data_IF_794544275523
#
_entry.id   IF_794544275523
#
_cell.length_a   1.000
_cell.length_b   1.000
_cell.length_c   1.000
_cell.angle_alpha   90.00
_cell.angle_beta   90.00
_cell.angle_gamma   90.00
#
_symmetry.space_group_name_H-M   'P 1'
#
loop_
_entity.id
_entity.type
_entity.pdbx_description
1 polymer ?
#
# COMPACT_ATOMS: atom_id res chain seq x y z
N UNK A 1 -6.98 25.83 -10.12
CA UNK A 1 -6.29 26.84 -9.45
C UNK A 1 -5.93 25.91 -7.72
N UNK A 2 -4.86 25.56 -7.94
CA UNK A 2 -4.04 25.24 -6.75
C UNK A 2 -3.58 26.33 -5.68
N UNK A 3 -4.10 26.59 -4.51
CA UNK A 3 -3.94 27.07 -4.04
C UNK A 3 -2.27 26.58 -3.24
N UNK A 4 -0.99 27.22 -3.73
CA UNK A 4 0.40 27.11 -3.31
C UNK A 4 0.35 27.36 -1.76
N UNK A 5 0.25 26.70 -1.23
CA UNK A 5 0.31 26.89 0.36
C UNK A 5 1.97 27.10 0.64
N UNK A 6 1.96 28.78 0.23
CA UNK A 6 3.46 29.29 0.82
C UNK A 6 3.91 28.90 2.07
N UNK A 7 5.40 28.57 1.99
CA UNK A 7 6.29 27.99 3.15
C UNK A 7 5.81 29.24 4.19
N UNK A 8 5.69 29.17 5.07
CA UNK A 8 4.86 30.05 6.19
C UNK A 8 6.37 30.24 7.00
N UNK A 9 7.06 31.50 7.07
CA UNK A 9 8.08 31.68 7.69
C UNK A 9 8.17 32.05 9.52
N UNK A 10 6.74 30.70 10.00
CA UNK A 10 7.06 30.96 11.09
C UNK A 10 7.72 29.64 11.33
N UNK A 11 8.38 30.15 12.77
CA UNK A 11 9.41 29.07 14.05
C UNK A 11 8.36 27.76 14.35
N UNK A 12 6.91 27.89 14.49
CA UNK A 12 5.82 26.80 15.20
C UNK A 12 5.61 26.00 13.79
N UNK A 13 5.77 26.66 12.63
CA UNK A 13 4.96 25.56 11.82
C UNK A 13 5.98 24.48 11.56
N UNK A 14 7.54 24.66 11.32
CA UNK A 14 8.77 24.08 10.62
C UNK A 14 8.88 23.22 12.54
N UNK A 15 8.26 23.18 13.39
CA UNK A 15 8.00 22.32 14.31
C UNK A 15 7.07 21.02 14.16
N UNK A 16 5.97 21.67 13.68
CA UNK A 16 4.74 20.77 13.19
C UNK A 16 5.20 19.82 12.27
N UNK A 17 5.94 20.13 10.85
CA UNK A 17 6.48 19.45 10.44
C UNK A 17 7.61 18.33 10.64
N UNK A 18 8.55 19.10 11.30
CA UNK A 18 9.56 17.81 12.09
C UNK A 18 8.40 16.36 13.23
N UNK A 19 7.57 17.03 13.48
CA UNK A 19 6.59 15.81 14.54
C UNK A 19 5.76 15.28 13.30
N UNK A 20 5.34 15.57 12.65
CA UNK A 20 4.43 14.77 11.59
C UNK A 20 5.43 13.84 10.47
N UNK A 21 7.08 14.35 10.26
CA UNK A 21 8.01 13.48 9.59
C UNK A 21 8.68 12.63 10.36
N UNK A 22 8.53 12.78 12.11
CA UNK A 22 9.03 11.48 13.11
C UNK A 22 7.95 10.87 13.28
N UNK A 23 6.58 11.43 13.36
CA UNK A 23 5.31 10.13 13.19
C UNK A 23 5.21 9.32 11.84
N UNK A 24 5.28 9.89 10.55
CA UNK A 24 5.65 9.70 9.51
C UNK A 24 7.05 8.00 9.37
N UNK A 25 7.93 8.57 9.90
CA UNK A 25 9.12 7.46 9.92
C UNK A 25 9.26 6.27 11.10
N UNK A 26 8.33 6.75 11.93
CA UNK A 26 7.76 5.69 13.09
C UNK A 26 6.46 4.82 12.61
N UNK A 27 5.69 5.10 11.86
CA UNK A 27 4.58 4.50 11.24
C UNK A 27 5.29 3.86 10.24
N UNK A 28 6.11 3.91 9.27
CA UNK A 28 7.03 3.22 8.18
C UNK A 28 7.94 2.02 8.93
N UNK A 29 8.72 2.70 9.67
CA UNK A 29 9.29 1.39 10.92
C UNK A 29 8.40 0.89 11.67
N UNK A 30 7.24 0.80 12.11
CA UNK A 30 6.58 -0.02 12.89
C UNK A 30 5.38 -1.40 11.36
N UNK A 31 5.31 -0.75 10.36
CA UNK A 31 4.97 -1.04 9.01
C UNK A 31 5.98 -1.99 8.39
N UNK A 32 7.33 -1.79 8.91
CA UNK A 32 8.47 -2.47 7.86
C UNK A 32 8.24 -3.84 8.12
N UNK A 33 8.18 -4.41 9.28
CA UNK A 33 8.07 -6.45 9.66
C UNK A 33 7.21 -6.94 9.39
N UNK A 34 5.63 -5.72 8.75
CA UNK A 34 4.49 -6.66 8.56
C UNK A 34 4.69 -6.70 7.04
N UNK A 35 5.57 -6.11 6.29
CA UNK A 35 5.46 -5.94 4.78
C UNK A 35 4.40 -4.79 4.15
N UNK A 36 3.55 -3.71 4.73
CA UNK A 36 3.41 -3.05 4.98
C UNK A 36 3.18 -1.59 5.19
N UNK A 37 2.50 -0.64 4.30
CA UNK A 37 2.86 0.78 4.21
C UNK A 37 1.74 1.47 4.41
N UNK A 38 2.23 2.40 4.71
CA UNK A 38 1.07 3.40 5.13
C UNK A 38 1.12 4.90 4.11
N UNK A 39 -0.04 4.70 3.07
CA UNK A 39 -0.88 5.98 2.83
C UNK A 39 -0.35 6.95 2.96
N UNK A 40 -0.43 7.06 4.41
CA UNK A 40 -0.48 8.61 4.69
C UNK A 40 0.60 9.54 5.19
N UNK A 41 1.32 8.41 5.68
CA UNK A 41 2.96 8.91 6.10
C UNK A 41 3.77 9.02 4.51
N UNK A 42 3.17 7.92 3.77
CA UNK A 42 4.32 8.17 2.79
C UNK A 42 3.75 9.94 1.55
N UNK A 43 1.90 10.06 1.85
CA UNK A 43 1.61 10.96 0.98
C UNK A 43 2.34 12.30 1.87
N UNK A 44 2.08 12.41 3.46
CA UNK A 44 3.00 13.39 4.36
C UNK A 44 4.27 13.40 3.53
N UNK A 45 5.13 13.09 3.53
CA UNK A 45 6.44 13.10 3.25
C UNK A 45 6.28 13.72 1.52
N UNK A 46 5.28 13.66 0.50
CA UNK A 46 5.53 13.97 -0.58
C UNK A 46 4.74 15.26 -0.43
N UNK A 47 3.50 15.59 0.43
CA UNK A 47 3.58 17.16 0.62
C UNK A 47 4.77 17.84 1.35
N UNK A 48 5.71 17.48 1.97
CA UNK A 48 6.51 18.15 2.67
C UNK A 48 7.95 18.50 1.39
N UNK A 49 7.81 17.53 0.83
CA UNK A 49 9.13 17.49 -0.32
C UNK A 49 8.67 18.91 -1.35
N UNK A 50 6.93 18.84 -2.00
CA UNK A 50 6.64 19.38 -2.77
C UNK A 50 6.75 21.18 -1.90
N UNK A 51 6.30 21.17 -0.73
CA UNK A 51 6.58 22.06 0.04
C UNK A 51 7.65 23.07 0.32
N UNK A 52 8.41 22.50 -0.02
CA UNK A 52 10.02 22.85 0.29
C UNK A 52 10.41 23.23 -1.55
N UNK A 53 9.63 22.95 -2.13
CA UNK A 53 9.72 23.15 -3.68
C UNK A 53 9.36 24.50 -4.36
N UNK A 54 9.83 25.48 -4.34
CA UNK A 54 9.16 26.79 -4.80
C UNK A 54 8.33 26.09 -6.43
N UNK A 55 7.00 27.34 -6.71
CA UNK A 55 6.61 27.18 -7.87
C UNK A 55 7.60 27.13 -9.11
N UNK A 56 8.85 27.23 -8.80
CA UNK A 56 9.69 27.50 -9.96
C UNK A 56 10.22 26.19 -10.22
N UNK A 57 10.42 25.20 -9.03
CA UNK A 57 10.99 24.14 -9.16
C UNK A 57 12.46 24.12 -8.44
N UNK A 58 12.09 25.15 -7.75
CA UNK A 58 13.82 25.99 -7.16
C UNK A 58 13.55 25.16 -5.90
N UNK A 59 14.78 24.82 -4.92
CA UNK A 59 14.66 24.78 -3.14
C UNK A 59 14.71 25.79 -2.66
N UNK A 60 13.27 25.78 -1.69
CA UNK A 60 13.54 27.12 -0.74
C UNK A 60 14.40 27.02 0.74
N UNK A 61 16.01 26.84 0.05
CA UNK A 61 16.90 26.55 0.75
C UNK A 61 18.00 27.88 0.57
N UNK A 62 18.46 28.41 1.20
CA UNK A 62 19.04 29.65 1.40
C UNK A 62 20.55 28.62 1.19
N UNK A 63 21.44 28.63 -0.20
CA UNK A 63 22.44 27.54 -0.23
C UNK A 63 24.00 27.85 -0.03
N UNK A 64 24.02 29.08 0.82
CA UNK A 64 25.44 29.60 0.84
C UNK A 64 25.73 29.65 2.30
N UNK A 65 24.24 29.10 3.48
CA UNK A 65 24.39 28.53 4.35
C UNK A 65 24.30 27.37 5.01
N UNK A 66 24.43 26.71 3.77
CA UNK A 66 24.32 25.13 3.83
C UNK A 66 25.60 24.26 4.71
N UNK A 67 25.75 23.82 5.49
CA UNK A 67 26.76 22.75 6.02
C UNK A 67 26.91 21.67 5.43
N UNK A 68 28.87 21.36 4.76
CA UNK A 68 29.09 20.59 3.49
C UNK A 68 28.22 19.31 3.67
N UNK A 69 28.16 18.69 4.97
CA UNK A 69 27.19 17.74 5.63
C UNK A 69 26.13 17.72 6.85
N UNK A 70 25.18 17.97 6.24
CA UNK A 70 24.26 17.98 7.34
C UNK A 70 23.98 16.88 7.95
N UNK A 71 23.77 17.14 9.47
CA UNK A 71 23.82 16.15 10.30
C UNK A 71 22.55 15.46 10.24
N UNK A 72 22.77 14.00 10.66
CA UNK A 72 21.54 13.55 10.68
C UNK A 72 20.93 13.78 11.76
N UNK A 73 19.01 13.86 11.53
CA UNK A 73 18.45 14.32 12.14
C UNK A 73 18.12 13.24 13.27
N UNK A 74 18.66 13.61 14.43
CA UNK A 74 18.19 12.84 15.82
C UNK A 74 16.80 13.09 16.36
N UNK A 75 15.47 12.86 15.75
CA UNK A 75 14.31 13.08 15.60
C UNK A 75 13.71 13.18 17.31
N UNK A 76 13.88 11.88 17.98
CA UNK A 76 13.88 12.15 19.94
C UNK A 76 14.43 13.66 20.43
N UNK A 77 15.66 13.74 20.12
CA UNK A 77 16.30 15.00 20.39
C UNK A 77 15.98 16.75 20.20
N UNK A 78 15.95 16.41 18.85
CA UNK A 78 15.40 17.91 18.49
C UNK A 78 14.01 18.09 18.75
N UNK A 79 12.92 17.23 18.54
CA UNK A 79 11.80 17.75 19.25
C UNK A 79 11.36 17.88 20.57
N UNK A 80 12.47 18.21 21.20
CA UNK A 80 13.04 18.93 23.01
C UNK A 80 13.03 19.47 22.89
N UNK A 81 13.43 20.78 21.84
CA UNK A 81 14.02 21.95 21.49
C UNK A 81 12.32 22.96 21.76
N UNK A 82 12.59 23.78 22.21
CA UNK A 82 11.51 24.42 22.36
C UNK A 82 10.97 25.11 20.27
N UNK A 83 9.57 25.73 20.62
CA UNK A 83 9.60 25.69 19.43
C UNK A 83 10.06 27.15 18.53
N UNK A 84 10.02 28.47 19.83
CA UNK A 84 10.39 29.41 18.62
C UNK A 84 11.85 29.66 18.79
N UNK A 85 13.21 28.25 18.56
CA UNK A 85 14.10 28.22 17.96
C UNK A 85 14.81 28.73 16.62
N UNK A 86 15.66 29.60 16.67
CA UNK A 86 15.78 30.40 15.33
C UNK A 86 16.31 28.99 14.57
N UNK A 87 17.21 28.19 15.43
CA UNK A 87 17.41 26.97 14.05
C UNK A 87 16.61 26.43 13.42
N UNK A 88 15.37 26.54 13.87
CA UNK A 88 13.80 25.54 12.62
C UNK A 88 14.17 26.42 11.70
N UNK A 89 14.50 28.04 11.72
CA UNK A 89 14.45 28.70 10.19
C UNK A 89 15.83 29.03 9.28
N UNK A 90 16.78 27.91 10.17
CA UNK A 90 18.05 27.48 9.68
C UNK A 90 17.94 27.08 8.23
N UNK A 91 18.72 27.06 7.41
CA UNK A 91 19.22 25.83 5.93
C UNK A 91 19.61 24.84 6.54
N UNK A 92 19.98 24.80 7.21
CA UNK A 92 20.71 23.50 8.07
C UNK A 92 19.86 22.94 8.43
N UNK A 93 18.87 22.81 8.74
CA UNK A 93 17.47 22.29 9.13
C UNK A 93 16.56 21.77 8.05
N UNK A 94 16.51 23.10 7.24
CA UNK A 94 15.59 22.74 6.06
C UNK A 94 16.50 21.10 5.65
N UNK A 95 17.76 21.46 5.28
CA UNK A 95 18.58 20.39 4.38
C UNK A 95 18.51 19.49 5.40
N UNK A 96 18.36 19.17 6.18
CA UNK A 96 18.50 17.47 7.47
C UNK A 96 16.90 17.51 7.09
N UNK A 97 16.37 18.58 7.29
CA UNK A 97 14.38 17.54 7.19
C UNK A 97 14.47 17.00 5.25
N UNK A 98 14.77 17.90 4.90
CA UNK A 98 14.81 16.86 3.01
C UNK A 98 15.22 15.51 3.23
N UNK A 99 16.81 15.79 3.42
CA UNK A 99 17.27 14.53 3.89
C UNK A 99 16.72 13.13 4.71
N UNK A 100 15.93 13.60 5.57
CA UNK A 100 15.40 12.58 6.23
C UNK A 100 13.96 11.92 5.54
N UNK A 101 13.48 13.01 4.84
CA UNK A 101 12.54 13.01 3.97
C UNK A 101 12.61 11.80 2.69
N UNK A 102 13.61 12.16 2.25
CA UNK A 102 14.11 10.98 1.31
C UNK A 102 14.66 9.70 1.63
N UNK A 103 15.17 9.30 2.66
CA UNK A 103 15.26 8.31 3.59
C UNK A 103 13.93 7.93 3.65
N UNK A 104 12.72 8.73 3.93
CA UNK A 104 11.56 7.82 4.80
C UNK A 104 11.03 7.10 3.48
N UNK A 105 10.83 8.19 2.47
CA UNK A 105 10.53 7.99 0.92
C UNK A 105 11.36 6.14 0.41
N UNK A 106 12.54 6.55 0.41
CA UNK A 106 13.74 5.81 0.43
C UNK A 106 12.74 3.99 1.13
N UNK A 107 12.77 3.91 2.33
CA UNK A 107 12.14 3.18 3.36
C UNK A 107 10.94 2.71 2.93
N UNK A 108 10.20 3.64 2.36
CA UNK A 108 8.85 3.28 1.81
C UNK A 108 8.62 2.69 0.67
N UNK A 109 9.92 2.91 0.00
CA UNK A 109 9.68 1.84 -1.47
C UNK A 109 10.49 0.76 -1.52
N UNK A 110 11.28 0.89 -0.38
CA UNK A 110 11.72 -0.95 0.14
C UNK A 110 10.70 -1.66 0.19
N UNK A 111 9.52 -1.35 1.33
CA UNK A 111 8.71 -1.72 1.97
C UNK A 111 7.11 -2.24 1.04
N UNK A 112 7.47 -1.23 -0.12
CA UNK A 112 6.99 -1.87 -1.12
C UNK A 112 6.72 -2.49 -2.25
N UNK A 113 7.97 -3.33 -2.43
CA UNK A 113 8.41 -4.20 -3.20
C UNK A 113 7.64 -5.36 -3.37
N UNK A 114 7.12 -5.83 -2.60
CA UNK A 114 6.29 -6.66 -3.20
C UNK A 114 4.59 -6.69 -3.00
N UNK A 115 4.10 -5.00 -3.25
CA UNK A 115 2.93 -4.34 -3.61
C UNK A 115 2.49 -4.39 -4.65
N UNK A 116 1.44 -5.11 -5.36
CA UNK A 116 1.27 -5.30 -6.74
C UNK A 116 0.86 -4.05 -7.36
N UNK A 117 0.59 -3.20 -6.33
CA UNK A 117 -0.05 -1.70 -6.49
C UNK A 117 1.10 -0.20 -6.12
N UNK A 118 2.64 -1.14 -5.96
CA UNK A 118 3.36 -0.50 -5.61
C UNK A 118 3.98 1.12 -6.41
N UNK A 119 3.76 0.42 -8.10
CA UNK A 119 3.57 1.15 -9.39
C UNK A 119 2.55 2.93 -8.98
N UNK A 120 1.51 2.54 -8.33
CA UNK A 120 0.67 3.75 -8.45
C UNK A 120 0.87 4.32 -7.27
N UNK A 121 0.97 3.32 -6.34
CA UNK A 121 1.47 4.24 -4.73
C UNK A 121 2.48 5.00 -4.59
N UNK A 122 3.64 4.26 -5.70
CA UNK A 122 5.17 5.15 -5.56
C UNK A 122 4.69 6.78 -6.53
N UNK A 123 4.09 6.25 -7.70
CA UNK A 123 4.09 7.65 -8.71
C UNK A 123 4.29 8.98 -8.11
N UNK A 124 3.16 9.21 -7.39
CA UNK A 124 3.53 10.87 -6.62
C UNK A 124 4.67 11.41 -5.96
N UNK A 125 5.55 10.18 -5.25
CA UNK A 125 6.56 10.04 -5.11
C UNK A 125 7.85 10.41 -5.80
N UNK A 126 7.99 9.55 -6.38
CA UNK A 126 8.26 9.78 -7.94
C UNK A 126 8.55 10.54 -8.91
N UNK A 127 7.14 11.68 -9.27
CA UNK A 127 7.02 13.44 -9.65
C UNK A 127 7.31 14.38 -8.81
N UNK A 128 7.35 13.86 -7.18
CA UNK A 128 8.00 15.04 -6.38
C UNK A 128 9.23 14.88 -6.27
N UNK A 129 10.31 13.80 -6.16
CA UNK A 129 11.39 13.36 -6.26
C UNK A 129 12.02 13.99 -7.99
N UNK A 130 11.86 13.69 -8.90
CA UNK A 130 11.88 13.86 -10.61
C UNK A 130 11.49 15.38 -10.51
N UNK A 131 10.95 16.05 -10.23
CA UNK A 131 10.39 17.30 -10.51
C UNK A 131 11.73 18.08 -9.37
N UNK A 132 12.04 17.52 -8.26
CA UNK A 132 13.43 17.95 -7.39
C UNK A 132 14.63 18.19 -8.29
N UNK A 133 14.84 16.96 -9.23
CA UNK A 133 15.89 16.59 -10.52
C UNK A 133 15.93 17.46 -11.76
N UNK A 134 14.54 17.36 -12.11
CA UNK A 134 14.22 18.33 -13.71
C UNK A 134 14.89 19.28 -14.05
N UNK A 135 14.16 20.36 -12.82
CA UNK A 135 14.38 21.57 -12.81
C UNK A 135 15.82 22.43 -12.43
N UNK A 136 16.81 21.03 -11.95
CA UNK A 136 18.02 22.01 -10.97
C UNK A 136 19.52 21.47 -11.61
N UNK A 137 19.09 21.82 -13.33
CA UNK A 137 20.89 21.16 -13.30
C UNK A 137 21.93 22.15 -13.36
N UNK A 138 21.70 23.68 -13.04
CA UNK A 138 22.39 25.14 -12.68
C UNK A 138 22.59 25.02 -11.35
N UNK A 139 21.50 24.47 -10.49
CA UNK A 139 21.04 24.95 -9.13
C UNK A 139 21.36 23.91 -7.78
N UNK A 140 21.49 22.83 -8.76
CA UNK A 140 22.02 21.26 -8.00
C UNK A 140 23.31 21.43 -7.64
N UNK A 141 23.93 22.24 -8.63
CA UNK A 141 25.74 22.51 -8.56
C UNK A 141 26.45 23.13 -7.21
N UNK A 142 25.62 24.24 -6.37
CA UNK A 142 25.11 24.67 -4.89
C UNK A 142 24.47 23.95 -4.01
N UNK A 143 24.32 22.77 -3.88
CA UNK A 143 23.22 21.18 -3.43
C UNK A 143 24.19 21.25 -2.81
N UNK A 144 24.82 20.51 -1.37
CA UNK A 144 26.00 19.52 -0.79
C UNK A 144 25.53 18.18 -1.56
N UNK A 145 26.79 17.33 -2.36
CA UNK A 145 27.18 16.31 -2.75
C UNK A 145 26.36 15.58 -1.73
N UNK A 146 26.47 15.53 -0.47
CA UNK A 146 25.90 14.23 -0.06
C UNK A 146 24.63 14.46 0.05
N UNK A 147 23.42 15.60 0.02
CA UNK A 147 21.95 15.80 -0.54
C UNK A 147 22.00 15.31 -1.94
N UNK A 148 22.85 15.50 -3.03
CA UNK A 148 22.61 14.88 -4.09
C UNK A 148 22.78 13.73 -4.57
N UNK A 149 23.35 12.74 -4.07
CA UNK A 149 23.96 11.79 -3.82
C UNK A 149 22.26 10.44 -2.81
N UNK A 150 22.29 11.41 -1.77
CA UNK A 150 20.72 10.46 -1.07
C UNK A 150 19.70 10.89 -1.68
N UNK A 151 19.06 11.90 -3.22
CA UNK A 151 17.81 12.37 -3.73
C UNK A 151 18.60 11.47 -5.23
N UNK A 152 19.57 11.39 -5.97
CA UNK A 152 19.69 10.26 -6.72
C UNK A 152 19.56 8.59 -6.43
N UNK A 153 19.95 8.48 -5.20
CA UNK A 153 19.54 7.34 -5.04
C UNK A 153 18.26 6.60 -4.18
N UNK A 154 17.24 7.79 -3.96
CA UNK A 154 16.08 7.84 -3.99
C UNK A 154 15.26 7.86 -5.09
N UNK A 155 15.65 8.33 -5.92
CA UNK A 155 15.30 8.38 -7.75
C UNK A 155 15.48 6.85 -7.92
N UNK A 156 16.38 6.61 -8.32
CA UNK A 156 17.04 5.09 -8.47
C UNK A 156 15.92 4.22 -7.57
N UNK A 157 15.88 4.16 -6.39
CA UNK A 157 15.30 3.00 -5.57
C UNK A 157 14.11 3.38 -5.85
N UNK A 158 13.03 4.20 -6.34
CA UNK A 158 11.55 4.70 -6.60
C UNK A 158 11.20 4.24 -8.03
N UNK A 159 12.46 4.37 -9.28
CA UNK A 159 12.20 3.88 -10.56
C UNK A 159 12.19 2.17 -10.80
N UNK A 160 13.32 1.26 -9.81
CA UNK A 160 13.90 -0.01 -10.01
C UNK A 160 12.68 -0.61 -9.33
N UNK A 161 11.58 -0.12 -8.23
CA UNK A 161 10.91 -0.82 -7.59
C UNK A 161 9.59 -0.38 -8.22
N UNK A 162 9.36 0.39 -8.90
CA UNK A 162 8.30 1.07 -9.96
C UNK A 162 8.32 0.28 -11.34
N UNK A 163 9.45 -0.11 -11.79
CA UNK A 163 9.71 -0.64 -13.03
C UNK A 163 9.81 -2.19 -12.64
N UNK A 164 10.08 -2.84 -11.81
CA UNK A 164 9.71 -4.50 -11.33
C UNK A 164 8.46 -4.59 -10.96
N UNK A 165 7.36 -3.53 -10.49
CA UNK A 165 6.12 -3.46 -10.37
C UNK A 165 5.53 -3.81 -11.50
N UNK A 166 5.40 -3.14 -12.64
CA UNK A 166 5.02 -2.96 -13.86
C UNK A 166 5.48 -4.46 -14.57
N UNK A 167 6.36 -4.95 -14.24
CA UNK A 167 7.00 -6.11 -15.05
C UNK A 167 6.54 -6.97 -14.61
N UNK A 168 5.66 -7.17 -13.67
CA UNK A 168 5.28 -8.59 -12.18
C UNK A 168 4.04 -8.32 -12.65
N UNK A 169 3.48 -6.96 -12.82
CA UNK A 169 1.84 -6.94 -13.11
C UNK A 169 1.30 -7.91 -13.68
N UNK A 170 0.09 -8.74 -13.35
CA UNK A 170 -0.60 -9.36 -14.00
C UNK A 170 -2.20 -8.81 -13.16
N UNK A 171 -2.98 -8.93 -14.39
CA UNK A 171 -4.54 -8.65 -14.08
C UNK A 171 -5.33 -8.98 -12.79
N UNK A 172 -5.73 -8.85 -12.10
CA UNK A 172 -6.65 -8.86 -11.26
C UNK A 172 -7.68 -10.43 -11.53
N UNK A 173 -7.29 -11.09 -11.68
CA UNK A 173 -7.91 -12.67 -12.47
C UNK A 173 -8.76 -13.27 -11.10
N UNK A 174 -10.29 -12.38 -11.47
CA UNK A 174 -11.40 -13.00 -10.30
C UNK A 174 -12.05 -14.43 -10.90
N UNK A 175 -11.82 -14.73 -11.79
CA UNK A 175 -13.10 -15.81 -12.44
C UNK A 175 -12.11 -16.99 -12.50
N UNK A 176 -10.88 -17.24 -12.20
CA UNK A 176 -9.83 -18.66 -12.69
C UNK A 176 -9.10 -19.52 -11.32
N UNK A 177 -9.65 -18.00 -10.19
CA UNK A 177 -9.35 -18.58 -8.69
C UNK A 177 -10.45 -18.98 -8.16
N UNK A 178 -11.70 -18.56 -8.69
CA UNK A 178 -12.84 -19.15 -8.36
C UNK A 178 -13.59 -20.92 -8.41
N UNK A 179 -13.02 -21.41 -8.20
CA UNK A 179 -13.20 -23.15 -8.36
C UNK A 179 -14.95 -22.95 -8.72
N UNK A 180 -15.49 -23.82 -9.49
CA UNK A 180 -16.47 -23.99 -9.64
C UNK A 180 -17.12 -24.91 -8.41
N UNK A 181 -18.47 -24.59 -7.93
CA UNK A 181 -19.04 -25.90 -7.37
C UNK A 181 -18.93 -26.96 -7.86
N UNK A 182 -18.72 -27.82 -7.24
CA UNK A 182 -18.91 -29.44 -7.45
C UNK A 182 -20.06 -29.77 -8.07
N UNK A 183 -20.44 -30.65 -9.06
CA UNK A 183 -21.89 -31.01 -9.14
C UNK A 183 -22.45 -32.02 -7.89
N UNK A 184 -23.57 -31.10 -7.45
CA UNK A 184 -24.36 -32.09 -6.58
C UNK A 184 -24.60 -33.36 -6.54
N UNK A 185 -23.76 -34.58 -5.83
CA UNK A 185 -23.79 -35.83 -5.81
C UNK A 185 -24.98 -35.78 -5.19
N UNK A 186 -25.42 -37.23 -5.23
CA UNK A 186 -27.34 -37.49 -4.82
C UNK A 186 -26.69 -39.09 -4.56
N UNK A 187 -27.29 -39.42 -3.32
CA UNK A 187 -26.87 -41.20 -3.05
C UNK A 187 -28.17 -41.68 -3.92
N UNK A 188 -28.09 -42.98 -4.34
CA UNK A 188 -28.76 -43.55 -5.66
C UNK A 188 -29.79 -44.18 -4.25
N UNK A 189 -31.11 -44.38 -4.36
CA UNK A 189 -32.02 -45.33 -3.53
C UNK A 189 -32.03 -46.36 -4.65
N UNK A 190 -32.10 -47.53 -3.78
CA UNK A 190 -32.32 -48.82 -4.14
C UNK A 190 -32.03 -49.78 -2.91
N UNK A 191 -32.67 -50.64 -2.94
CA UNK A 191 -33.06 -51.97 -2.18
C UNK A 191 -31.88 -52.34 -2.24
N UNK A 192 -31.18 -53.23 -1.40
CA UNK A 192 -30.25 -53.67 -0.92
C UNK A 192 -30.47 -55.48 -1.47
N UNK A 193 -31.41 -55.77 -1.24
CA UNK A 193 -32.01 -56.90 -1.37
C UNK A 193 -33.32 -56.99 -2.65
N UNK A 194 -33.24 -56.60 -3.91
CA UNK A 194 -33.91 -56.15 -5.19
C UNK A 194 -34.00 -57.80 -5.98
N UNK A 195 -35.91 -58.19 -5.59
CA UNK A 195 -36.34 -59.26 -6.10
C UNK A 195 -37.25 -58.77 -6.51
N UNK A 196 -37.30 -59.12 -8.01
CA UNK A 196 -38.41 -59.09 -9.38
C UNK A 196 -39.72 -59.04 -8.75
N UNK A 197 -40.66 -58.65 -8.59
CA UNK A 197 -41.76 -59.11 -8.48
C UNK A 197 -42.70 -58.81 -6.81
N UNK A 198 -41.70 -58.31 -5.73
CA UNK A 198 -42.07 -57.87 -4.90
C UNK A 198 -42.38 -56.81 -4.52
N UNK A 199 -43.51 -56.42 -3.49
CA UNK A 199 -43.68 -54.85 -3.41
C UNK A 199 -42.95 -54.40 -2.31
N UNK A 200 -42.04 -53.24 -2.77
CA UNK A 200 -41.25 -52.35 -1.76
C UNK A 200 -42.02 -51.01 -0.96
N UNK A 201 -43.10 -50.64 -0.95
CA UNK A 201 -43.78 -50.06 -0.35
C UNK A 201 -43.48 -49.82 0.82
N UNK A 202 -43.22 -48.82 1.46
CA UNK A 202 -42.87 -48.64 3.10
C UNK A 202 -44.32 -48.74 3.95
N UNK A 203 -45.38 -48.42 3.51
CA UNK A 203 -46.63 -48.63 3.68
C UNK A 203 -47.14 -49.63 3.59
N UNK A 204 -47.01 -50.65 4.82
CA UNK A 204 -47.88 -51.96 4.85
C UNK A 204 -48.99 -52.27 4.95
N UNK A 205 -49.91 -51.06 5.44
CA UNK A 205 -51.32 -51.42 4.72
C UNK A 205 -51.94 -51.02 3.60
N UNK A 206 -50.85 -50.45 3.08
CA UNK A 206 -51.24 -50.47 1.56
C UNK A 206 -50.70 -51.70 0.68
N UNK A 207 -50.02 -52.09 1.34
CA UNK A 207 -49.22 -53.44 0.57
C UNK A 207 -50.29 -54.60 0.94
N UNK A 208 -50.79 -54.90 1.94
CA UNK A 208 -51.83 -55.74 2.35
C UNK A 208 -53.34 -55.63 1.79
N UNK A 209 -54.13 -54.44 1.71
CA UNK A 209 -55.07 -54.20 0.47
C UNK A 209 -54.47 -54.29 -1.11
N UNK A 210 -53.56 -54.06 -1.65
CA UNK A 210 -53.52 -54.28 -2.66
C UNK A 210 -53.15 -55.84 -2.51
N UNK A 211 -53.01 -56.67 -2.14
CA UNK A 211 -52.56 -58.12 -1.86
C UNK A 211 -54.10 -58.59 -1.75
N UNK A 212 -54.79 -58.62 -1.38
CA UNK A 212 -56.17 -58.87 -0.95
C UNK A 212 -56.70 -58.16 -2.20
N UNK A 213 -56.90 -57.28 -3.11
CA UNK A 213 -57.48 -57.17 -4.28
C UNK A 213 -57.12 -57.82 -5.32
N UNK A 214 -55.50 -57.80 -5.21
CA UNK A 214 -55.20 -59.11 -6.40
C UNK A 214 -56.19 -60.34 -6.58
N UNK A 215 -55.80 -61.03 -5.03
CA UNK A 215 -56.49 -62.23 -4.61
C UNK A 215 -57.46 -62.47 -5.35
N UNK A 216 -58.10 -61.55 -4.45
CA UNK A 216 -60.07 -61.35 -5.15
C UNK A 216 -60.24 -61.43 -7.02
N UNK A 217 -59.16 -60.36 -7.02
CA UNK A 217 -59.55 -59.95 -9.06
C UNK A 217 -59.28 -61.93 -9.87
N UNK A 218 -58.44 -62.48 -8.55
CA UNK A 218 -57.62 -63.58 -9.58
C UNK A 218 -58.66 -64.98 -9.24
N UNK A 219 -59.80 -64.92 -7.65
CA UNK A 219 -60.84 -65.50 -7.77
C UNK A 219 -61.58 -65.40 -8.52
N UNK A 220 -62.20 -64.03 -8.92
CA UNK A 220 -62.92 -63.56 -9.60
C UNK A 220 -62.74 -63.93 -11.00
N UNK A 221 -61.99 -64.54 -11.31
CA UNK A 221 -61.15 -64.70 -13.26
C UNK A 221 -61.15 -66.19 -13.19
N UNK A 222 -61.18 -67.27 -11.78
CA UNK A 222 -60.86 -68.13 -11.87
C UNK A 222 -62.47 -69.27 -12.00
#
# INVERSE_FOLDING_TARGET
GAALVQIPEGAPEAVTWLRGLFLAKLAMQMCKPAGRLSPEALEYCCRLLMQMVDSNGSLHLDRSSLSAAPRTLSLPFDLSRPSDDEWFSSADFKGMLLACTLDTIKMAANASVDCPAANEVLARARVAVDGIWGHTTRELAKVPETLRCRLEECSVALSTVSTASVSQRRPLLHSSKVKPPTVKTFNPKFENEFAKGRDYDPDRAKVEERQLKKELSREKRA
#
